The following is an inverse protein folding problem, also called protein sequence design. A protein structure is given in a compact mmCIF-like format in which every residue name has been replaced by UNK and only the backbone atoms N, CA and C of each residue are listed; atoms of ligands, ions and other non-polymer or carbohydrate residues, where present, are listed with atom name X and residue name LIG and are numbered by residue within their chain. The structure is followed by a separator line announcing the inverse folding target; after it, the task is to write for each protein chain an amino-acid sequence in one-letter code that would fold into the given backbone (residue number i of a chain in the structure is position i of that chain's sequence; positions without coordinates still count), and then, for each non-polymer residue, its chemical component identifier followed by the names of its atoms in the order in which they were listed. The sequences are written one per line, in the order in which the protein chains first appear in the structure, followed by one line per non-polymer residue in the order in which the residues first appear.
data_IF_529072736373
#
_entry.id   IF_529072736373
#
_cell.length_a   1.000
_cell.length_b   1.000
_cell.length_c   1.000
_cell.angle_alpha   90.00
_cell.angle_beta   90.00
_cell.angle_gamma   90.00
#
_symmetry.space_group_name_H-M   'P 1'
#
loop_
_entity.id
_entity.type
_entity.pdbx_description
1 polymer ?
#
# COMPACT_ATOMS: atom_id res chain seq x y z
N UNK A 1 7.81 4.94 -8.36
CA UNK A 1 6.18 6.03 -7.93
C UNK A 1 6.11 6.82 -6.45
N UNK A 2 5.53 7.43 -6.45
CA UNK A 2 5.19 7.93 -5.21
C UNK A 2 3.00 7.96 -4.95
N UNK A 3 3.03 7.82 -3.55
CA UNK A 3 1.60 7.87 -3.41
C UNK A 3 1.79 8.29 -1.98
N UNK A 4 0.36 8.97 -2.03
CA UNK A 4 0.18 9.76 -1.03
C UNK A 4 -0.76 8.64 0.16
N UNK A 5 -0.63 8.23 0.95
CA UNK A 5 -1.13 6.92 2.09
C UNK A 5 -1.46 7.54 3.57
N UNK A 6 -2.70 6.90 3.70
CA UNK A 6 -2.66 6.65 5.37
C UNK A 6 -2.67 5.49 6.36
N UNK A 7 -1.55 5.25 7.05
CA UNK A 7 -1.11 3.89 7.44
C UNK A 7 -1.86 3.75 9.11
N UNK A 8 -2.52 2.80 9.32
CA UNK A 8 -3.08 2.25 10.67
C UNK A 8 -2.18 2.16 11.73
N UNK A 9 -2.05 3.03 12.36
CA UNK A 9 -1.01 2.64 13.73
C UNK A 9 -1.82 2.45 14.37
N UNK A 10 -2.86 2.56 14.85
CA UNK A 10 -3.43 2.31 16.23
C UNK A 10 -4.88 1.93 15.79
N UNK A 11 -5.94 1.21 16.73
CA UNK A 11 -7.11 0.77 16.61
C UNK A 11 -8.07 1.89 15.62
N UNK A 12 -7.91 2.92 16.13
CA UNK A 12 -8.89 3.92 15.50
C UNK A 12 -8.21 5.30 14.83
N UNK A 13 -6.60 4.91 14.83
CA UNK A 13 -5.51 6.28 14.25
C UNK A 13 -5.01 5.82 13.30
N UNK A 14 -4.71 6.52 12.07
CA UNK A 14 -4.24 6.77 10.77
C UNK A 14 -3.09 7.88 10.76
N UNK A 15 -2.19 7.49 10.43
CA UNK A 15 -0.78 8.78 10.48
C UNK A 15 -0.73 8.55 8.63
N UNK A 16 -0.33 10.23 8.19
CA UNK A 16 0.03 10.27 7.08
C UNK A 16 1.19 10.02 6.00
N UNK A 17 1.75 9.22 4.92
CA UNK A 17 2.76 8.41 4.98
C UNK A 17 2.73 8.78 3.15
N UNK A 18 4.10 8.90 2.75
CA UNK A 18 4.06 8.78 1.44
C UNK A 18 4.87 7.39 1.20
N UNK A 19 3.94 6.96 0.38
CA UNK A 19 4.74 5.70 0.11
C UNK A 19 5.56 5.63 -1.38
N UNK A 20 6.67 5.08 -1.56
CA UNK A 20 7.05 5.08 -2.91
C UNK A 20 7.20 3.95 -3.03
N UNK A 21 7.24 3.55 -4.44
CA UNK A 21 7.42 2.46 -5.14
C UNK A 21 8.90 2.51 -6.07
N UNK A 22 9.44 2.17 -5.11
CA UNK A 22 11.46 1.79 -6.14
C UNK A 22 11.34 0.24 -6.64
N UNK A 23 12.52 -0.04 -7.74
CA UNK A 23 12.74 -0.81 -8.50
C UNK A 23 13.06 -1.69 -7.07
N UNK A 24 12.97 -3.13 -7.11
CA UNK A 24 13.04 -4.30 -5.78
C UNK A 24 12.68 -3.44 -4.29
N UNK A 25 11.98 -2.62 -4.12
CA UNK A 25 11.43 -2.21 -2.91
C UNK A 25 10.79 -1.16 -2.53
N UNK A 26 9.98 -1.22 -1.82
CA UNK A 26 9.15 -0.33 -1.04
C UNK A 26 9.29 0.48 0.21
N UNK A 27 9.25 2.23 0.54
CA UNK A 27 9.75 2.63 0.95
C UNK A 27 8.74 3.45 1.60
N UNK A 28 8.13 3.38 3.10
CA UNK A 28 7.65 4.35 3.53
C UNK A 28 7.80 5.52 4.28
N UNK A 29 7.37 6.39 4.30
CA UNK A 29 7.90 7.83 4.96
C UNK A 29 6.60 8.09 5.62
N UNK A 30 6.81 8.78 6.99
CA UNK A 30 6.16 9.41 7.90
C UNK A 30 6.05 10.80 7.45
N UNK A 31 5.08 11.41 7.27
CA UNK A 31 4.94 12.79 7.09
C UNK A 31 5.14 14.04 7.96
N UNK A 32 4.96 13.54 8.97
CA UNK A 32 5.51 14.20 10.45
C UNK A 32 6.78 14.02 11.14
N UNK A 33 7.50 12.35 10.49
CA UNK A 33 8.92 12.65 11.30
C UNK A 33 9.41 11.77 10.15
N UNK A 34 10.16 12.31 8.95
CA UNK A 34 11.51 12.07 8.01
C UNK A 34 12.30 11.26 8.28
N UNK A 35 12.64 11.59 9.51
CA UNK A 35 13.57 10.56 9.96
C UNK A 35 13.66 9.19 10.08
N UNK A 36 12.58 8.59 10.23
CA UNK A 36 11.81 7.49 10.53
C UNK A 36 11.76 6.49 9.07
N UNK A 37 12.31 6.39 8.32
CA UNK A 37 12.13 5.97 7.10
C UNK A 37 12.27 4.21 7.17
N UNK A 38 11.24 3.93 6.35
CA UNK A 38 11.02 2.40 7.05
C UNK A 38 11.13 1.59 5.27
N UNK A 39 12.60 0.97 4.45
CA UNK A 39 12.45 0.26 3.45
C UNK A 39 12.33 -1.07 3.58
N UNK A 40 11.77 -1.92 2.43
CA UNK A 40 10.88 -3.49 2.71
C UNK A 40 11.76 -3.58 1.00
N UNK A 41 12.27 -4.31 1.25
CA UNK A 41 13.20 -5.31 0.22
C UNK A 41 11.47 -6.29 -0.66
N UNK A 42 12.00 -6.36 -2.03
CA UNK A 42 11.01 -7.03 -2.48
C UNK A 42 10.90 -8.45 -2.35
N UNK A 43 12.06 -8.98 -2.45
CA UNK A 43 12.05 -10.48 -1.23
C UNK A 43 11.70 -11.08 0.10
N UNK A 44 11.25 -9.51 0.27
CA UNK A 44 10.76 -9.79 2.21
C UNK A 44 9.47 -9.61 2.11
N UNK A 45 8.83 -8.79 0.84
CA UNK A 45 7.21 -8.89 0.56
C UNK A 45 6.95 -10.19 0.10
N UNK A 46 5.99 -10.86 1.39
CA UNK A 46 5.34 -12.25 0.82
C UNK A 46 4.17 -11.93 0.46
N UNK A 47 3.15 -10.60 0.58
CA UNK A 47 2.06 -10.35 0.12
C UNK A 47 1.66 -9.28 0.00
N UNK A 48 1.54 -8.65 -0.87
CA UNK A 48 0.09 -7.01 -1.39
C UNK A 48 -1.17 -7.36 -1.22
N UNK A 49 -1.73 -7.45 -0.21
CA UNK A 49 -3.24 -7.07 -0.22
C UNK A 49 -3.94 -5.77 -0.87
N UNK A 50 -4.97 -5.69 -1.52
CA UNK A 50 -5.86 -4.60 -2.40
C UNK A 50 -7.33 -4.90 -2.41
N UNK A 51 -7.95 -3.60 -1.29
CA UNK A 51 -9.53 -3.77 -1.31
C UNK A 51 -9.67 -2.96 -1.86
N UNK A 52 -10.71 -2.95 -3.19
CA UNK A 52 -10.85 -1.95 -3.18
C UNK A 52 -12.68 -1.57 -3.08
N UNK A 53 -13.12 -0.66 -2.82
CA UNK A 53 -14.00 0.11 -1.81
C UNK A 53 -14.59 1.29 -2.02
N UNK A 54 -15.27 2.22 -0.82
CA UNK A 54 -15.42 3.14 -0.86
C UNK A 54 -14.30 4.31 -0.53
N UNK A 55 -12.88 3.62 -0.18
CA UNK A 55 -11.48 4.30 -0.26
C UNK A 55 -10.57 2.83 -0.58
N UNK A 56 -9.79 2.80 -1.09
CA UNK A 56 -8.70 1.78 -1.94
C UNK A 56 -7.69 1.58 -0.14
N UNK A 57 -8.23 0.02 0.47
CA UNK A 57 -7.23 -0.38 1.09
C UNK A 57 -6.11 -0.90 0.73
N UNK A 58 -5.11 -0.94 1.39
CA UNK A 58 -4.49 -2.03 1.11
C UNK A 58 -3.28 -2.62 2.17
N UNK A 59 -2.77 -3.93 2.10
CA UNK A 59 -2.09 -4.12 3.23
C UNK A 59 -0.76 -5.12 2.71
N UNK A 60 0.39 -4.95 3.20
CA UNK A 60 1.30 -4.86 2.90
C UNK A 60 2.17 -5.84 3.69
N UNK A 61 2.43 -7.30 3.81
CA UNK A 61 2.80 -8.61 4.62
C UNK A 61 4.99 -8.48 4.04
N UNK A 62 5.78 -8.40 4.60
CA UNK A 62 6.84 -8.43 4.69
C UNK A 62 7.75 -8.98 5.68
N UNK A 63 8.15 -10.04 5.84
CA UNK A 63 8.61 -11.11 7.11
C UNK A 63 7.70 -11.03 8.12
N UNK A 64 8.24 -10.41 8.79
CA UNK A 64 7.74 -10.13 10.45
C UNK A 64 6.52 -8.94 10.62
N UNK A 65 6.80 -8.42 9.27
CA UNK A 65 6.13 -6.76 9.56
C UNK A 65 5.30 -6.62 8.78
N UNK A 66 3.95 -6.52 9.39
CA UNK A 66 2.58 -6.13 8.75
C UNK A 66 2.17 -4.70 8.40
N UNK A 67 1.90 -3.98 7.60
CA UNK A 67 1.31 -2.84 7.27
C UNK A 67 -0.09 -2.35 6.69
N UNK A 68 -0.90 -1.95 6.96
CA UNK A 68 -2.18 -1.69 6.27
C UNK A 68 -2.76 -0.03 6.48
N UNK A 69 -3.21 -0.10 5.47
CA UNK A 69 -3.54 1.24 5.28
C UNK A 69 -4.49 1.88 4.40
N UNK A 70 -4.46 3.35 3.63
CA UNK A 70 -5.69 3.48 2.44
C UNK A 70 -4.50 4.18 1.62
N UNK A 71 -5.09 4.29 0.60
CA UNK A 71 -4.63 5.43 -0.59
C UNK A 71 -5.38 6.25 -0.49
N UNK A 72 -5.26 7.90 -0.67
CA UNK A 72 -6.02 8.88 -0.21
C UNK A 72 -7.00 9.03 -1.48
N UNK A 73 -6.32 8.91 -3.24
CA UNK A 73 -7.15 9.30 -3.86
C UNK A 73 -7.31 7.52 -4.49
N UNK A 74 -8.42 7.76 -4.77
CA UNK A 74 -9.04 6.42 -5.43
C UNK A 74 -8.43 5.93 -6.94
N UNK A 75 -8.73 7.07 -7.46
CA UNK A 75 -8.09 7.39 -8.71
C UNK A 75 -6.15 6.63 -9.26
N UNK A 76 -5.94 6.44 -8.01
CA UNK A 76 -4.28 6.24 -7.86
C UNK A 76 -4.55 4.40 -8.08
N UNK A 77 -5.05 3.99 -7.93
CA UNK A 77 -5.37 2.34 -7.61
C UNK A 77 -4.54 1.50 -8.52
N UNK A 78 -5.17 1.78 -9.81
CA UNK A 78 -4.68 1.38 -11.76
C UNK A 78 -2.98 1.48 -11.44
N UNK A 79 -2.61 3.27 -11.32
CA UNK A 79 -1.16 3.50 -11.09
C UNK A 79 -0.03 2.74 -10.27
N UNK A 80 -1.29 2.49 -8.46
CA UNK A 80 -0.52 1.62 -7.79
C UNK A 80 0.06 0.61 -8.09
N UNK A 81 -0.92 -0.08 -8.80
CA UNK A 81 -1.19 -1.52 -9.25
C UNK A 81 0.28 -1.88 -10.34
N UNK A 82 -0.22 -1.01 -11.16
CA UNK A 82 0.99 -0.65 -12.22
C UNK A 82 2.93 -0.66 -11.72
N UNK A 83 2.97 0.15 -10.93
CA UNK A 83 4.20 0.36 -10.20
C UNK A 83 4.42 -0.38 -9.34
N UNK A 84 3.38 -1.61 -8.71
CA UNK A 84 3.84 -2.88 -7.96
C UNK A 84 4.20 -3.31 -8.77
N UNK A 85 3.60 -4.00 -9.65
CA UNK A 85 4.00 -4.88 -10.64
C UNK A 85 5.24 -4.76 -11.78
N UNK A 86 5.26 -3.84 -12.04
CA UNK A 86 6.67 -3.31 -12.37
C UNK A 86 8.16 -2.64 -11.95
N UNK A 87 8.15 -2.75 -10.99
CA UNK A 87 8.92 -2.64 -9.77
C UNK A 87 8.87 -3.99 -9.13
N UNK A 88 8.19 -4.28 -8.50
CA UNK A 88 8.40 -5.64 -7.30
C UNK A 88 8.21 -7.11 -8.59
N UNK A 89 9.13 -7.97 -7.90
CA UNK A 89 9.07 -9.45 -8.29
C UNK A 89 8.41 -10.30 -6.83
N UNK A 90 7.47 -9.84 -6.79
CA UNK A 90 6.50 -10.13 -5.75
C UNK A 90 5.02 -10.60 -6.30
N UNK A 91 4.55 -11.53 -5.58
CA UNK A 91 2.96 -11.67 -6.02
C UNK A 91 2.12 -10.95 -4.89
N UNK A 92 0.98 -10.56 -5.96
CA UNK A 92 0.39 -9.07 -5.45
C UNK A 92 -0.98 -9.97 -5.75
N UNK A 93 -2.10 -10.17 -4.67
CA UNK A 93 -3.10 -10.37 -4.56
C UNK A 93 -4.03 -9.09 -4.21
N UNK A 94 -4.74 -8.78 -5.68
CA UNK A 94 -5.84 -8.71 -5.58
C UNK A 94 -7.51 -8.96 -5.69
N UNK A 95 -7.80 -8.28 -4.18
CA UNK A 95 -9.64 -8.58 -3.67
C UNK A 95 -10.31 -7.59 -3.91
N UNK A 96 -11.14 -7.70 -5.04
CA UNK A 96 -12.24 -7.01 -5.07
C UNK A 96 -13.43 -7.14 -4.44
N UNK A 97 -14.06 -5.93 -3.97
CA UNK A 97 -15.10 -6.43 -2.68
C UNK A 97 -15.98 -5.17 -3.61
N UNK A 98 -16.80 -5.62 -4.75
CA UNK A 98 -17.28 -5.06 -5.50
C UNK A 98 -19.12 -5.08 -5.06
N UNK A 99 -19.36 -3.76 -4.67
CA UNK A 99 -20.26 -3.66 -4.28
C UNK A 99 -21.57 -4.15 -5.09
N UNK A 100 -22.35 -4.78 -5.19
CA UNK A 100 -24.12 -5.57 -6.10
C UNK A 100 -23.83 -4.49 -7.00
N UNK A 101 -23.72 -4.25 -8.31
CA UNK A 101 -24.63 -3.74 -9.09
C UNK A 101 -25.44 -4.60 -9.73
N UNK A 102 -26.64 -4.44 -9.85
CA UNK A 102 -28.09 -4.84 -10.27
C UNK A 102 -29.13 -4.75 -9.65
N UNK A 103 -29.87 -3.93 -9.45
CA UNK A 103 -31.43 -3.78 -9.70
C UNK A 103 -31.54 -2.23 -10.13
#
# INVERSE_FOLDING_TARGET
MKFTIRLITGFFETSPYELRVCTGKLILLPDNDPGNITAIGDGDVTCITLTDGKTTRFEISAGELSCQGFLQERSELENFLGALRENLNTTILCQYEGGREHA
#
